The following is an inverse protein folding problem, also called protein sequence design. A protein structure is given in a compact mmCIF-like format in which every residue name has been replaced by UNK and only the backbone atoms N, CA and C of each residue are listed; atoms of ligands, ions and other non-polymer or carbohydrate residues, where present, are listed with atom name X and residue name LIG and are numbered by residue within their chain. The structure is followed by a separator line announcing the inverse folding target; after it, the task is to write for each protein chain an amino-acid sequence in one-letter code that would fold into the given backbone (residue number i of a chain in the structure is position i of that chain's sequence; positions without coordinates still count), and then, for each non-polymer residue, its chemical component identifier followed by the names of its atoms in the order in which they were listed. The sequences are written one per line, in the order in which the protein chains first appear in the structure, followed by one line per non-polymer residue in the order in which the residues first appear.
data_IF_457756413299
#
_entry.id   IF_457756413299
#
_cell.length_a   1.000
_cell.length_b   1.000
_cell.length_c   1.000
_cell.angle_alpha   90.00
_cell.angle_beta   90.00
_cell.angle_gamma   90.00
#
_symmetry.space_group_name_H-M   'P 1'
#
loop_
_entity.id
_entity.type
_entity.pdbx_description
1 polymer ?
#
# COMPACT_ATOMS: atom_id res chain seq x y z
N UNK A 1 -15.83 36.74 7.10
CA UNK A 1 -15.76 35.61 7.34
C UNK A 1 -15.83 35.12 5.35
N UNK A 2 -14.26 34.76 5.51
CA UNK A 2 -13.96 34.68 3.71
C UNK A 2 -14.92 33.15 3.38
N UNK A 3 -15.91 33.04 2.47
CA UNK A 3 -16.08 32.03 1.95
C UNK A 3 -15.35 31.36 0.88
N UNK A 4 -14.16 30.56 1.35
CA UNK A 4 -13.89 30.33 0.31
C UNK A 4 -14.29 29.45 -0.75
N UNK A 5 -14.43 30.28 -1.91
CA UNK A 5 -15.38 29.37 -2.99
C UNK A 5 -14.40 28.61 -3.58
N UNK A 6 -15.54 27.10 -3.74
CA UNK A 6 -14.54 25.69 -3.77
C UNK A 6 -14.07 25.89 -4.88
N UNK A 7 -12.77 25.58 -5.15
CA UNK A 7 -12.31 25.60 -6.66
C UNK A 7 -13.09 25.02 -7.34
N UNK A 8 -12.77 25.38 -9.03
CA UNK A 8 -13.86 24.67 -9.98
C UNK A 8 -12.61 24.37 -10.94
N UNK A 9 -12.63 23.58 -11.54
CA UNK A 9 -11.51 23.01 -12.82
C UNK A 9 -12.56 23.50 -13.92
N UNK A 10 -12.27 24.61 -14.59
CA UNK A 10 -13.42 24.95 -15.97
C UNK A 10 -14.54 24.64 -15.53
N UNK A 11 -15.32 25.69 -14.31
CA UNK A 11 -16.62 25.91 -13.89
C UNK A 11 -16.98 24.67 -13.19
N UNK A 12 -16.48 23.46 -13.66
CA UNK A 12 -16.97 22.00 -12.77
C UNK A 12 -16.24 22.13 -10.88
N UNK A 13 -17.40 21.56 -9.40
CA UNK A 13 -16.87 21.34 -8.83
C UNK A 13 -15.92 20.62 -8.48
N UNK A 14 -15.17 21.09 -7.36
CA UNK A 14 -14.18 19.90 -7.26
C UNK A 14 -15.09 18.24 -6.78
N UNK A 15 -15.83 18.75 -6.21
CA UNK A 15 -16.91 17.79 -5.43
C UNK A 15 -17.12 16.56 -6.27
N UNK A 16 -17.55 17.05 -7.67
CA UNK A 16 -18.09 16.29 -8.35
C UNK A 16 -16.89 15.51 -9.64
N UNK A 17 -16.11 16.36 -9.63
CA UNK A 17 -14.70 15.64 -10.20
C UNK A 17 -14.28 14.55 -9.39
N UNK A 18 -14.57 14.42 -7.45
CA UNK A 18 -14.18 13.73 -6.84
C UNK A 18 -14.73 12.25 -6.95
N UNK A 19 -15.99 12.47 -7.24
CA UNK A 19 -17.39 11.22 -7.19
C UNK A 19 -16.79 11.17 -8.88
N UNK A 20 -16.76 11.50 -9.82
CA UNK A 20 -16.11 11.36 -11.39
C UNK A 20 -14.97 10.26 -10.98
N UNK A 21 -13.98 10.85 -10.33
CA UNK A 21 -12.67 9.95 -10.28
C UNK A 21 -13.02 8.47 -9.59
N UNK A 22 -13.72 8.61 -8.08
CA UNK A 22 -14.35 7.61 -7.49
C UNK A 22 -14.82 6.38 -9.15
N UNK A 23 -16.20 6.73 -9.56
CA UNK A 23 -17.16 6.44 -10.05
C UNK A 23 -16.06 5.19 -11.57
N UNK A 24 -15.53 6.37 -11.88
CA UNK A 24 -13.72 5.46 -12.69
C UNK A 24 -12.75 4.43 -12.16
N UNK A 25 -12.58 4.98 -11.05
CA UNK A 25 -12.14 3.98 -10.44
C UNK A 25 -12.77 2.21 -10.05
N UNK A 26 -14.04 2.50 -9.77
CA UNK A 26 -15.10 1.55 -9.18
C UNK A 26 -14.78 1.03 -10.61
N UNK A 27 -15.17 1.48 -11.91
CA UNK A 27 -15.42 0.89 -13.48
C UNK A 27 -14.14 0.05 -13.90
N UNK A 28 -13.04 0.72 -12.97
CA UNK A 28 -11.37 0.46 -13.50
C UNK A 28 -11.40 -1.25 -12.84
N UNK A 29 -11.58 -1.22 -11.68
CA UNK A 29 -11.65 -2.37 -11.24
C UNK A 29 -12.56 -3.32 -11.12
N UNK A 30 -13.75 -2.98 -11.91
CA UNK A 30 -14.53 -4.69 -12.43
C UNK A 30 -14.24 -4.69 -13.68
N UNK A 31 -13.04 -3.77 -14.79
CA UNK A 31 -12.81 -4.31 -15.77
C UNK A 31 -11.73 -5.42 -15.80
N UNK A 32 -10.68 -4.73 -14.28
CA UNK A 32 -9.78 -5.81 -14.16
C UNK A 32 -10.03 -7.13 -13.57
N UNK A 33 -11.06 -7.30 -13.10
CA UNK A 33 -11.61 -8.50 -12.63
C UNK A 33 -12.20 -9.18 -13.81
N UNK A 34 -12.68 -8.66 -14.75
CA UNK A 34 -13.35 -9.16 -15.77
C UNK A 34 -12.33 -9.77 -16.90
N UNK A 35 -11.07 -8.26 -17.18
CA UNK A 35 -10.03 -9.41 -18.08
C UNK A 35 -9.61 -10.63 -17.34
N UNK A 36 -9.21 -10.62 -16.01
CA UNK A 36 -8.10 -11.26 -14.91
C UNK A 36 -9.81 -12.72 -14.93
N UNK A 37 -10.56 -12.98 -14.79
CA UNK A 37 -11.20 -14.00 -15.18
C UNK A 37 -11.28 -14.56 -16.74
N UNK A 38 -11.59 -13.74 -17.30
CA UNK A 38 -10.92 -14.15 -18.82
C UNK A 38 -9.75 -14.76 -19.12
N UNK A 39 -8.49 -13.94 -18.38
CA UNK A 39 -7.44 -14.86 -18.54
C UNK A 39 -7.09 -15.95 -18.22
N UNK A 40 -7.75 -16.51 -17.11
CA UNK A 40 -8.13 -17.47 -16.31
C UNK A 40 -8.97 -18.54 -16.49
N UNK A 41 -9.97 -18.23 -17.91
CA UNK A 41 -10.91 -19.04 -18.13
C UNK A 41 -11.72 -19.18 -17.03
N UNK A 42 -12.05 -18.36 -16.15
CA UNK A 42 -12.72 -18.98 -15.45
C UNK A 42 -14.77 -19.15 -15.87
N UNK A 43 -15.02 -20.08 -14.88
CA UNK A 43 -16.18 -20.90 -15.55
C UNK A 43 -17.12 -19.41 -15.25
N UNK A 44 -18.25 -19.90 -16.19
CA UNK A 44 -19.10 -18.61 -15.95
C UNK A 44 -20.24 -18.98 -15.02
N UNK A 45 -20.39 -17.71 -14.06
CA UNK A 45 -21.11 -18.11 -12.85
C UNK A 45 -22.50 -18.68 -13.11
N UNK A 46 -22.77 -19.69 -12.39
CA UNK A 46 -24.31 -20.39 -12.53
C UNK A 46 -23.95 -21.83 -12.63
N UNK A 47 -22.90 -21.78 -13.75
CA UNK A 47 -22.24 -23.12 -14.84
C UNK A 47 -21.98 -24.28 -13.21
N UNK A 48 -21.97 -25.19 -14.24
CA UNK A 48 -21.55 -26.75 -13.35
C UNK A 48 -20.54 -26.87 -12.80
N UNK A 49 -19.65 -26.60 -13.73
CA UNK A 49 -18.00 -25.88 -13.45
C UNK A 49 -18.10 -24.91 -12.40
N UNK A 50 -18.63 -23.61 -12.45
CA UNK A 50 -18.52 -22.70 -11.11
C UNK A 50 -18.92 -23.32 -10.13
N UNK A 51 -20.00 -23.82 -10.14
CA UNK A 51 -20.76 -24.82 -8.64
C UNK A 51 -19.26 -25.73 -8.12
N UNK A 52 -18.97 -26.75 -8.63
CA UNK A 52 -17.78 -27.28 -8.48
C UNK A 52 -16.65 -26.87 -7.79
N UNK A 53 -16.22 -25.65 -8.59
CA UNK A 53 -15.58 -24.61 -8.12
C UNK A 53 -15.68 -24.20 -6.97
N UNK A 54 -16.33 -23.47 -6.84
CA UNK A 54 -17.34 -22.76 -5.72
C UNK A 54 -17.41 -23.69 -4.38
N UNK A 55 -17.68 -24.72 -4.12
CA UNK A 55 -17.83 -25.97 -3.68
C UNK A 55 -16.75 -26.42 -3.06
N UNK A 56 -15.19 -25.92 -3.73
CA UNK A 56 -14.28 -26.44 -3.64
C UNK A 56 -13.06 -25.65 -2.86
N UNK A 57 -13.45 -23.91 -2.85
CA UNK A 57 -13.03 -23.02 -2.61
C UNK A 57 -11.77 -22.59 -1.61
N UNK A 58 -12.42 -23.10 -0.54
CA UNK A 58 -11.68 -23.25 0.88
C UNK A 58 -10.93 -23.81 0.96
N UNK A 59 -10.39 -25.04 0.03
CA UNK A 59 -9.43 -25.84 -0.28
C UNK A 59 -8.01 -25.14 -0.06
N UNK A 60 -6.68 -25.79 -0.04
CA UNK A 60 -5.64 -26.13 -0.49
C UNK A 60 -5.59 -24.96 -2.25
N UNK A 61 -6.24 -26.12 -2.97
CA UNK A 61 -6.27 -25.77 -4.31
C UNK A 61 -6.60 -24.54 -4.55
N UNK A 62 -8.11 -24.34 -3.57
CA UNK A 62 -9.03 -23.32 -3.62
C UNK A 62 -8.49 -21.79 -3.50
N UNK A 63 -7.54 -21.88 -2.40
CA UNK A 63 -6.76 -21.12 -1.85
C UNK A 63 -5.39 -20.92 -2.83
N UNK A 64 -4.88 -21.76 -3.62
CA UNK A 64 -3.71 -21.16 -4.45
C UNK A 64 -4.45 -20.97 -5.55
N UNK A 65 -5.46 -20.99 -6.35
CA UNK A 65 -6.02 -20.45 -7.28
C UNK A 65 -6.61 -19.10 -7.14
N UNK A 66 -6.90 -18.97 -5.22
CA UNK A 66 -7.33 -17.37 -5.38
C UNK A 66 -6.54 -16.95 -5.62
N UNK A 67 -5.10 -17.27 -5.00
CA UNK A 67 -3.65 -16.26 -4.92
C UNK A 67 -3.42 -16.42 -6.38
N UNK A 68 -3.04 -17.43 -7.08
CA UNK A 68 -2.85 -17.14 -8.91
C UNK A 68 -3.73 -16.07 -9.36
N UNK A 69 -4.86 -15.93 -8.86
CA UNK A 69 -6.07 -14.57 -9.79
C UNK A 69 -5.49 -13.16 -9.29
N UNK A 70 -5.19 -13.16 -7.60
CA UNK A 70 -4.97 -11.79 -7.50
C UNK A 70 -3.47 -11.14 -7.85
N UNK A 71 -2.52 -12.03 -8.35
CA UNK A 71 -1.25 -12.32 -8.97
C UNK A 71 -1.42 -11.96 -10.39
N UNK A 72 -2.40 -12.40 -11.23
CA UNK A 72 -2.56 -12.09 -12.85
C UNK A 72 -3.67 -11.00 -12.44
N UNK A 73 -4.24 -10.29 -11.47
CA UNK A 73 -4.86 -8.89 -11.61
C UNK A 73 -3.64 -7.77 -11.42
N UNK A 74 -2.99 -8.27 -10.47
CA UNK A 74 -1.91 -7.37 -10.27
C UNK A 74 -0.84 -7.10 -11.63
N UNK A 75 -0.82 -8.42 -12.18
CA UNK A 75 0.26 -8.21 -13.09
C UNK A 75 -0.33 -7.09 -14.61
N UNK A 76 -1.67 -7.60 -14.86
CA UNK A 76 -2.65 -6.59 -15.66
C UNK A 76 -2.54 -5.20 -15.19
N UNK A 77 -3.14 -5.00 -13.94
CA UNK A 77 -2.72 -3.67 -13.61
C UNK A 77 -1.68 -3.10 -13.74
N UNK A 78 -0.38 -3.51 -13.22
CA UNK A 78 0.66 -2.89 -13.87
C UNK A 78 1.39 -2.84 -15.36
N UNK A 79 0.91 -4.06 -16.33
CA UNK A 79 0.98 -4.15 -17.71
C UNK A 79 -0.26 -2.53 -18.05
N UNK A 80 -1.09 -2.26 -17.64
CA UNK A 80 -2.13 -0.76 -17.87
C UNK A 80 -1.59 0.13 -17.18
N UNK A 81 -0.64 0.13 -16.75
CA UNK A 81 -0.40 1.57 -15.48
C UNK A 81 -1.54 1.87 -14.84
N UNK A 82 -1.91 0.93 -14.28
CA UNK A 82 -3.12 0.82 -13.28
C UNK A 82 -2.69 0.73 -12.30
N UNK A 83 -2.24 1.64 -11.40
CA UNK A 83 -1.94 1.57 -10.00
C UNK A 83 -0.45 0.92 -10.19
N UNK A 84 0.46 2.49 -9.88
CA UNK A 84 1.76 2.42 -8.80
C UNK A 84 1.83 4.03 -9.21
N UNK A 85 1.08 4.91 -9.13
CA UNK A 85 1.80 6.60 -8.79
C UNK A 85 2.65 6.00 -7.67
N UNK A 86 3.73 6.37 -8.54
CA UNK A 86 4.86 6.98 -7.40
C UNK A 86 4.51 8.08 -7.47
N UNK A 87 3.65 8.67 -6.30
CA UNK A 87 3.96 9.89 -5.44
C UNK A 87 5.43 9.98 -5.23
N UNK A 88 5.99 10.82 -5.53
CA UNK A 88 7.82 10.91 -5.48
C UNK A 88 7.16 11.16 -4.04
N UNK A 89 7.64 10.11 -3.00
CA UNK A 89 7.71 10.85 -0.96
C UNK A 89 8.59 11.57 -0.96
N UNK A 90 7.96 13.06 -1.10
CA UNK A 90 9.02 14.23 -0.66
C UNK A 90 9.95 13.74 0.11
N UNK A 91 11.18 13.59 -0.13
CA UNK A 91 12.02 12.81 0.46
C UNK A 91 12.38 13.89 1.81
N UNK A 92 12.48 13.25 2.84
CA UNK A 92 12.08 13.99 3.81
C UNK A 92 13.44 15.06 3.87
N UNK A 93 13.05 16.11 4.05
CA UNK A 93 14.22 17.31 4.22
C UNK A 93 15.34 17.05 5.04
N UNK A 94 16.58 16.67 4.45
CA UNK A 94 17.91 17.09 5.23
C UNK A 94 17.68 17.88 6.53
N UNK A 95 17.05 16.83 7.83
CA UNK A 95 17.05 17.18 8.99
C UNK A 95 18.39 18.05 9.14
N UNK A 96 18.51 19.23 9.63
CA UNK A 96 20.19 20.08 10.07
C UNK A 96 20.82 19.22 11.15
N UNK A 97 21.97 18.63 11.07
CA UNK A 97 22.45 18.16 12.10
C UNK A 97 21.93 19.02 13.60
N UNK A 98 21.86 18.11 14.59
CA UNK A 98 21.81 18.99 16.25
C UNK A 98 22.93 19.41 16.05
N UNK A 99 23.35 20.75 16.49
CA UNK A 99 24.42 21.18 17.62
C UNK A 99 24.49 20.62 18.25
N UNK A 100 25.22 20.00 18.74
CA UNK A 100 26.23 19.20 19.72
C UNK A 100 26.69 20.11 20.50
N UNK A 101 26.11 20.41 21.70
CA UNK A 101 26.55 20.93 23.41
C UNK A 101 28.02 20.47 23.52
N UNK A 102 29.28 21.78 23.32
CA UNK A 102 30.52 21.43 23.69
C UNK A 102 30.38 20.93 24.98
N UNK A 103 30.89 20.26 25.41
CA UNK A 103 31.25 19.51 26.52
C UNK A 103 32.30 20.05 27.63
N UNK A 104 31.84 20.78 28.57
CA UNK A 104 33.21 21.49 29.64
C UNK A 104 33.61 20.34 30.22
N UNK A 105 35.03 21.13 29.76
CA UNK A 105 36.12 20.26 30.58
C UNK A 105 35.79 20.55 32.14
N UNK A 106 36.26 19.32 33.01
CA UNK A 106 36.02 19.58 34.28
C UNK A 106 37.06 18.16 34.92
N UNK A 107 38.16 18.53 35.42
CA UNK A 107 38.99 17.55 35.67
C UNK A 107 38.99 16.42 36.49
N UNK A 108 39.59 15.29 35.57
CA UNK A 108 40.28 14.54 36.77
C UNK A 108 40.16 14.67 38.49
N UNK A 109 39.68 13.21 38.41
CA UNK A 109 39.85 12.52 39.76
C UNK A 109 39.91 10.88 40.01
N UNK A 110 41.03 10.80 40.51
CA UNK A 110 41.61 9.64 39.79
C UNK A 110 41.42 8.42 41.08
N UNK A 111 40.63 7.55 40.94
CA UNK A 111 40.54 6.55 42.13
C UNK A 111 40.09 5.35 41.86
N UNK A 112 41.06 3.99 41.70
CA UNK A 112 40.87 3.26 41.37
C UNK A 112 41.26 2.18 42.64
N UNK A 113 41.31 1.32 43.15
CA UNK A 113 40.53 -0.41 42.42
C UNK A 113 39.30 -0.62 43.43
N UNK A 114 38.70 -1.96 43.70
CA UNK A 114 39.11 -3.14 43.02
C UNK A 114 38.09 -3.71 42.98
N UNK A 115 37.90 -5.01 42.14
CA UNK A 115 36.88 -6.25 42.21
C UNK A 115 35.41 -6.23 42.91
N UNK A 116 34.65 -7.19 41.82
CA UNK A 116 34.90 -8.80 41.43
C UNK A 116 33.62 -8.86 40.72
N UNK A 117 34.14 -9.13 39.33
CA UNK A 117 33.57 -10.47 38.92
C UNK A 117 32.17 -10.77 38.55
N UNK A 118 32.13 -11.75 37.38
CA UNK A 118 31.06 -12.46 37.22
C UNK A 118 30.33 -13.09 37.71
N UNK A 119 28.87 -12.83 37.88
CA UNK A 119 28.35 -14.03 37.97
C UNK A 119 26.43 -13.83 37.12
N UNK A 120 26.39 -14.97 36.45
CA UNK A 120 25.25 -15.23 35.44
C UNK A 120 24.33 -15.84 36.45
N UNK A 121 22.83 -15.06 36.08
CA UNK A 121 22.26 -16.22 36.43
C UNK A 121 20.87 -15.73 35.39
#
# INVERSE_FOLDING_TARGET
MSEREPAAVAGIPETVLDELAQTLTDKIDVLLDRLTDRALATPQAGSTAWKTQWQGRDSEDGRREHARRLYVRAVLANRAGIGLTETPAALPAPVPPARRPAARARGRTRTMPAAEQLAMF
#
